data_IF_763432309997
#
_entry.id   IF_763432309997
#
_cell.length_a   1.000
_cell.length_b   1.000
_cell.length_c   1.000
_cell.angle_alpha   90.00
_cell.angle_beta   90.00
_cell.angle_gamma   90.00
#
_symmetry.space_group_name_H-M   'P 1'
#
loop_
_entity.id
_entity.type
_entity.pdbx_description
1 polymer ?
#
# COMPACT_ATOMS: atom_id res chain seq x y z
N UNK A 1 -8.96 -2.24 1.88
CA UNK A 1 -8.30 -0.66 1.87
C UNK A 1 -8.68 0.63 1.83
N UNK A 2 -7.90 1.36 2.73
CA UNK A 2 -8.35 2.33 3.33
C UNK A 2 -7.98 3.72 2.44
N UNK A 3 -9.25 4.29 1.86
CA UNK A 3 -8.71 5.31 1.00
C UNK A 3 -8.83 6.74 1.77
N UNK A 4 -8.00 7.93 1.53
CA UNK A 4 -7.69 8.73 1.86
C UNK A 4 -7.01 9.98 0.55
N UNK A 5 -7.55 11.23 1.01
CA UNK A 5 -6.86 11.99 0.19
C UNK A 5 -5.62 12.33 0.62
N UNK A 6 -4.88 13.35 0.15
CA UNK A 6 -4.05 14.01 -0.02
C UNK A 6 -3.47 14.73 1.26
N UNK A 7 -4.13 15.42 1.01
CA UNK A 7 -4.46 16.77 2.21
C UNK A 7 -4.60 16.03 3.54
N UNK A 8 -5.23 14.91 4.15
CA UNK A 8 -5.72 14.46 4.94
C UNK A 8 -4.59 13.49 5.54
N UNK A 9 -4.00 12.56 4.24
CA UNK A 9 -2.29 11.93 4.49
C UNK A 9 -1.35 13.16 4.78
N UNK A 10 -1.20 14.31 4.99
CA UNK A 10 -0.15 14.76 4.83
C UNK A 10 -0.57 15.45 5.94
N UNK A 11 -1.99 15.73 6.41
CA UNK A 11 -2.04 16.23 7.96
C UNK A 11 -1.59 14.97 9.31
N UNK A 12 -1.90 14.13 9.16
CA UNK A 12 -1.63 13.21 9.53
C UNK A 12 -1.08 11.98 9.64
N UNK A 13 0.24 12.36 8.51
CA UNK A 13 1.06 11.14 8.06
C UNK A 13 1.04 9.98 9.27
N UNK A 14 1.81 10.47 10.63
CA UNK A 14 2.29 9.20 11.21
C UNK A 14 1.07 8.55 11.93
N UNK A 15 -0.20 9.21 11.93
CA UNK A 15 -1.39 8.19 12.32
C UNK A 15 -1.74 7.24 10.82
N UNK A 16 -1.87 7.67 9.79
CA UNK A 16 -1.92 6.80 8.77
C UNK A 16 -0.82 5.69 8.38
N UNK A 17 0.25 6.27 8.63
CA UNK A 17 1.71 5.60 8.70
C UNK A 17 1.45 4.13 9.75
N UNK A 18 1.29 4.71 10.86
CA UNK A 18 1.32 3.38 11.57
C UNK A 18 -0.42 2.78 11.35
N UNK A 19 -1.15 3.15 10.99
CA UNK A 19 -2.28 2.18 10.68
C UNK A 19 -1.92 0.92 9.59
N UNK A 20 -0.87 1.58 8.89
CA UNK A 20 -0.85 0.61 7.52
C UNK A 20 0.51 -0.51 7.91
N UNK A 21 1.27 -0.09 8.90
CA UNK A 21 2.01 -1.20 9.92
C UNK A 21 1.56 -1.78 10.83
N UNK A 22 0.62 -1.41 11.44
CA UNK A 22 -0.04 -1.63 12.83
C UNK A 22 -1.00 -2.74 12.44
N UNK A 23 -1.76 -2.32 11.52
CA UNK A 23 -3.15 -2.97 11.30
C UNK A 23 -2.88 -3.72 9.74
N UNK A 24 -1.99 -3.42 9.66
CA UNK A 24 -1.69 -4.44 7.71
C UNK A 24 -2.51 -3.83 6.78
N UNK A 25 -3.08 -2.77 6.75
CA UNK A 25 -4.01 -2.23 6.20
C UNK A 25 -3.19 -1.83 4.86
N UNK A 26 -3.82 -1.32 3.73
CA UNK A 26 -3.17 -1.08 2.57
C UNK A 26 -4.04 0.15 2.58
N UNK A 27 -3.69 1.19 2.08
CA UNK A 27 -4.30 2.43 1.80
C UNK A 27 -3.90 2.45 0.09
N UNK A 28 -5.18 3.48 -0.17
CA UNK A 28 -5.13 4.25 -1.41
C UNK A 28 -4.92 5.78 -0.72
N UNK A 29 -3.88 6.49 -1.76
CA UNK A 29 -4.09 8.07 -1.47
C UNK A 29 -4.53 8.68 -2.52
N UNK A 30 -5.64 9.61 -2.12
CA UNK A 30 -6.35 9.56 -3.53
C UNK A 30 -5.66 11.51 -4.35
N UNK A 31 -5.14 11.63 -5.23
CA UNK A 31 -5.10 13.02 -5.91
C UNK A 31 -5.20 13.59 -7.41
N UNK A 32 -4.59 14.49 -7.51
CA UNK A 32 -5.54 14.94 -8.80
C UNK A 32 -5.35 14.34 -9.86
N UNK A 33 -6.32 14.24 -10.90
CA UNK A 33 -5.89 14.12 -12.46
C UNK A 33 -5.92 12.53 -12.15
N UNK A 34 -6.68 11.90 -10.79
CA UNK A 34 -6.45 10.73 -10.65
C UNK A 34 -5.13 9.66 -10.40
N UNK A 35 -4.07 10.54 -9.99
CA UNK A 35 -2.67 9.93 -10.28
C UNK A 35 -2.78 9.19 -8.36
N UNK A 36 -3.37 8.69 -8.26
CA UNK A 36 -3.22 8.20 -6.78
C UNK A 36 -2.36 6.99 -6.92
N UNK A 37 -2.22 6.73 -5.70
CA UNK A 37 -0.87 5.69 -4.81
C UNK A 37 -1.59 5.25 -4.28
N UNK A 38 -0.88 3.92 -4.11
CA UNK A 38 -0.94 2.97 -3.29
C UNK A 38 0.56 2.62 -2.44
N UNK A 39 -0.18 2.76 -0.53
CA UNK A 39 0.75 2.56 0.67
C UNK A 39 0.42 1.34 1.23
N UNK A 40 1.45 0.36 1.43
CA UNK A 40 1.40 -0.39 2.01
C UNK A 40 2.50 -0.64 2.69
N UNK A 41 2.54 -1.57 4.15
CA UNK A 41 3.88 -1.85 4.12
C UNK A 41 4.95 -2.74 3.80
N UNK A 42 6.29 -2.46 3.70
CA UNK A 42 7.10 -3.49 3.57
C UNK A 42 6.83 -4.69 3.50
N UNK A 43 6.07 -5.50 5.31
CA UNK A 43 6.00 -6.35 5.19
C UNK A 43 5.18 -7.16 4.15
N UNK A 44 3.57 -6.32 3.85
CA UNK A 44 2.25 -6.52 3.16
C UNK A 44 2.94 -6.53 1.82
N UNK A 45 3.91 -5.74 1.35
CA UNK A 45 4.25 -5.61 -0.01
C UNK A 45 5.36 -6.87 -0.05
N UNK A 46 6.34 -7.80 0.83
CA UNK A 46 7.33 -9.19 0.34
C UNK A 46 6.12 -9.84 0.53
N UNK A 47 5.16 -9.94 1.17
CA UNK A 47 3.81 -11.26 1.25
C UNK A 47 3.21 -11.05 -0.21
N UNK A 48 3.12 -10.24 -0.62
CA UNK A 48 2.21 -9.88 -1.57
C UNK A 48 3.29 -10.36 -3.05
N UNK A 49 4.06 -9.61 -3.03
CA UNK A 49 5.17 -10.03 -3.85
C UNK A 49 6.01 -12.03 -3.52
N UNK A 50 6.01 -12.71 -2.67
CA UNK A 50 6.29 -14.03 -2.64
C UNK A 50 4.94 -14.75 -3.13
N UNK A 51 4.17 -14.66 -2.92
CA UNK A 51 3.06 -14.81 -3.67
C UNK A 51 2.80 -14.87 -4.98
N UNK A 52 3.47 -13.51 -5.54
CA UNK A 52 2.98 -13.19 -7.36
C UNK A 52 4.37 -14.62 -7.96
N UNK A 53 5.60 -14.20 -6.99
CA UNK A 53 6.78 -14.67 -7.73
C UNK A 53 6.22 -16.26 -7.65
N UNK A 54 5.99 -16.83 -6.75
CA UNK A 54 5.62 -18.53 -6.64
C UNK A 54 5.13 -18.64 -7.83
N UNK A 55 4.26 -18.13 -8.02
CA UNK A 55 2.82 -17.93 -9.35
C UNK A 55 3.83 -18.10 -10.45
N UNK A 56 3.98 -16.92 -11.00
CA UNK A 56 4.94 -16.36 -12.15
C UNK A 56 6.25 -16.61 -12.00
N UNK A 57 7.20 -17.20 -11.09
CA UNK A 57 8.65 -17.40 -10.92
C UNK A 57 8.23 -19.09 -11.93
N UNK A 58 7.26 -20.21 -11.87
CA UNK A 58 7.00 -21.15 -12.38
C UNK A 58 6.72 -21.14 -13.90
N UNK A 59 6.43 -19.93 -13.86
CA UNK A 59 5.76 -19.83 -15.62
C UNK A 59 7.09 -19.11 -16.48
N UNK A 60 8.15 -18.17 -15.35
CA UNK A 60 9.07 -17.10 -16.28
C UNK A 60 10.49 -18.27 -16.22
N UNK A 61 10.77 -18.65 -15.44
CA UNK A 61 12.24 -19.11 -15.56
C UNK A 61 11.96 -20.55 -15.44
#
# INVERSE_FOLDING_TARGET
MLAVNYTNLRDNMKHYMDQVTDDYETMIVTRKNNKNVVILSEETYNNLMENVYVMGNKANY
#
